data_IF_986591544023
#
_entry.id   IF_986591544023
#
_cell.length_a   1.000
_cell.length_b   1.000
_cell.length_c   1.000
_cell.angle_alpha   90.00
_cell.angle_beta   90.00
_cell.angle_gamma   90.00
#
_symmetry.space_group_name_H-M   'P 1'
#
loop_
_entity.id
_entity.type
_entity.pdbx_description
1 polymer ?
#
# COMPACT_ATOMS: atom_id res chain seq x y z
N UNK A 1 7.97 52.98 33.80
CA UNK A 1 6.65 53.36 32.93
C UNK A 1 7.23 52.59 31.82
N UNK A 2 6.34 51.23 31.86
CA UNK A 2 6.43 50.17 31.37
C UNK A 2 7.88 49.78 30.12
N UNK A 3 8.65 48.95 30.38
CA UNK A 3 9.62 47.87 29.38
C UNK A 3 8.70 46.45 29.11
N UNK A 4 8.18 46.78 27.92
CA UNK A 4 7.95 45.34 27.05
C UNK A 4 9.19 44.44 26.96
N UNK A 5 9.55 43.84 27.84
CA UNK A 5 10.35 42.91 27.22
C UNK A 5 10.00 41.31 26.37
N UNK A 6 10.23 41.29 25.25
CA UNK A 6 10.02 40.41 24.51
C UNK A 6 10.40 38.66 24.63
N UNK A 7 8.50 38.31 25.07
CA UNK A 7 8.79 36.58 25.35
C UNK A 7 9.01 36.03 23.97
N UNK A 8 9.95 35.37 23.56
CA UNK A 8 9.71 33.87 23.05
C UNK A 8 8.71 33.67 22.03
N UNK A 9 9.18 34.06 20.83
CA UNK A 9 8.67 32.99 19.94
C UNK A 9 8.89 32.03 19.87
N UNK A 10 8.76 30.79 20.38
CA UNK A 10 8.77 29.37 20.06
C UNK A 10 8.09 29.27 19.22
N UNK A 11 8.11 29.67 17.64
CA UNK A 11 7.78 29.07 16.61
C UNK A 11 8.06 27.31 16.68
N UNK A 12 7.09 26.57 17.21
CA UNK A 12 6.81 24.64 16.86
C UNK A 12 6.48 25.24 15.35
N UNK A 13 7.21 24.94 14.78
CA UNK A 13 7.52 24.35 13.14
C UNK A 13 6.46 23.28 13.42
N UNK A 14 5.22 22.70 13.40
CA UNK A 14 4.19 21.96 13.59
C UNK A 14 4.36 21.66 12.34
N UNK A 15 5.43 20.48 11.68
CA UNK A 15 4.84 19.81 10.43
C UNK A 15 3.78 19.05 9.84
N UNK A 16 3.37 20.12 9.24
CA UNK A 16 1.50 20.02 9.06
C UNK A 16 1.95 18.57 8.47
N UNK A 17 1.42 17.36 8.69
CA UNK A 17 1.20 15.89 8.11
C UNK A 17 0.39 16.24 6.93
N UNK A 18 0.92 16.37 5.15
CA UNK A 18 -0.06 16.13 4.44
C UNK A 18 -0.53 14.93 4.17
N UNK A 19 -2.02 14.49 4.46
CA UNK A 19 -2.25 13.73 3.67
C UNK A 19 -2.46 14.00 2.44
N UNK A 20 -2.28 13.13 1.72
CA UNK A 20 -2.00 13.21 -0.12
C UNK A 20 -3.40 13.37 -0.55
N UNK A 21 -3.63 14.21 -1.81
CA UNK A 21 -5.07 14.18 -1.70
C UNK A 21 -5.46 13.40 -2.97
N UNK A 22 -6.93 13.50 -3.30
CA UNK A 22 -7.47 12.91 -4.37
C UNK A 22 -6.73 13.41 -5.82
N UNK A 23 -6.37 12.91 -6.69
CA UNK A 23 -6.09 12.74 -8.14
C UNK A 23 -4.32 13.41 -7.94
N UNK A 24 -3.67 13.57 -6.45
CA UNK A 24 -2.45 13.81 -6.27
C UNK A 24 -1.51 12.26 -6.45
N UNK A 25 -0.09 12.44 -7.27
CA UNK A 25 0.80 10.98 -7.52
C UNK A 25 1.55 11.09 -6.17
N UNK A 26 1.41 10.36 -5.61
CA UNK A 26 2.73 9.21 -4.74
C UNK A 26 3.62 8.54 -4.76
N UNK A 27 4.80 8.57 -4.36
CA UNK A 27 5.54 7.38 -4.22
C UNK A 27 5.09 6.20 -3.27
N UNK A 28 5.31 5.08 -3.51
CA UNK A 28 5.32 3.61 -3.05
C UNK A 28 6.74 3.24 -2.71
N UNK A 29 7.05 2.70 -1.34
CA UNK A 29 8.01 2.45 -1.33
C UNK A 29 8.11 1.20 0.01
N UNK A 30 8.42 -0.06 -0.70
CA UNK A 30 8.67 -1.56 0.69
C UNK A 30 10.25 -1.89 0.73
N UNK A 31 10.10 -2.06 2.25
CA UNK A 31 11.42 -2.13 2.53
C UNK A 31 11.18 -3.64 3.34
N UNK A 32 12.22 -3.91 3.11
CA UNK A 32 12.51 -5.18 4.07
C UNK A 32 12.67 -5.35 6.01
N UNK A 33 12.34 -6.09 6.56
CA UNK A 33 12.68 -5.75 7.99
C UNK A 33 13.55 -5.54 8.69
N UNK A 34 15.19 -5.85 7.83
CA UNK A 34 15.88 -5.22 8.27
C UNK A 34 16.27 -3.76 8.08
N UNK A 35 14.88 -2.85 7.15
CA UNK A 35 15.32 -1.77 6.72
C UNK A 35 15.72 -1.57 5.29
N UNK A 36 15.66 -2.63 4.85
CA UNK A 36 17.07 -2.34 3.20
C UNK A 36 15.57 -2.08 2.66
N UNK A 37 15.82 -1.65 1.74
CA UNK A 37 14.63 -1.11 0.67
C UNK A 37 14.39 -2.21 -0.57
N UNK A 38 13.13 -2.96 -0.66
CA UNK A 38 12.84 -3.84 -1.04
C UNK A 38 12.44 -3.35 -2.94
N UNK A 39 11.60 -2.51 -3.32
CA UNK A 39 10.97 -1.99 -4.17
C UNK A 39 10.19 -0.35 -3.82
N UNK A 40 10.45 0.21 -5.18
CA UNK A 40 9.86 1.14 -5.43
C UNK A 40 9.00 1.49 -6.33
N UNK A 41 7.73 2.23 -6.53
CA UNK A 41 6.64 2.33 -7.43
C UNK A 41 6.59 3.91 -7.35
N UNK A 42 6.62 4.54 -8.42
CA UNK A 42 6.73 5.84 -8.71
C UNK A 42 4.97 6.00 -9.18
N UNK A 43 4.30 7.31 -9.47
CA UNK A 43 3.60 7.71 -9.68
C UNK A 43 2.31 6.67 -9.78
N UNK A 44 1.65 6.44 -8.37
CA UNK A 44 0.50 6.01 -8.08
C UNK A 44 -0.22 7.28 -7.47
N UNK A 45 -2.05 7.03 -8.81
CA UNK A 45 -2.51 7.72 -8.24
C UNK A 45 -3.73 7.60 -6.97
N UNK A 46 -3.42 8.63 -6.49
CA UNK A 46 -4.68 8.45 -4.85
C UNK A 46 -5.89 8.99 -5.65
N UNK A 47 -6.73 7.61 -5.47
CA UNK A 47 -8.25 8.07 -5.52
C UNK A 47 -8.72 8.52 -3.99
N UNK A 48 -8.23 8.08 -3.34
CA UNK A 48 -9.14 8.46 -1.56
C UNK A 48 -8.04 8.10 -0.61
N UNK A 49 -7.97 9.25 0.10
CA UNK A 49 -7.73 9.27 1.54
C UNK A 49 -8.98 9.26 3.10
N UNK A 50 -8.50 8.26 3.38
CA UNK A 50 -9.07 8.82 4.92
C UNK A 50 -8.82 8.58 6.30
N UNK A 51 -8.94 8.94 7.16
CA UNK A 51 -7.96 8.70 8.32
C UNK A 51 -7.65 7.49 8.27
N UNK A 52 -7.92 6.27 8.30
CA UNK A 52 -7.41 4.68 8.33
C UNK A 52 -6.65 4.58 7.06
N UNK A 53 -7.12 4.85 5.60
CA UNK A 53 -6.65 3.92 5.06
C UNK A 53 -6.45 5.36 3.62
N UNK A 54 -5.71 4.34 2.34
CA UNK A 54 -5.20 5.21 1.35
C UNK A 54 -5.75 4.01 -0.11
N UNK A 55 -6.50 4.80 -0.72
CA UNK A 55 -6.63 3.79 -1.70
C UNK A 55 -6.12 4.44 -2.94
N UNK A 56 -5.18 3.80 -3.41
CA UNK A 56 -4.61 3.97 -5.19
C UNK A 56 -4.60 3.27 -6.39
N UNK A 57 -4.06 3.69 -7.43
CA UNK A 57 -4.09 2.93 -8.94
C UNK A 57 -3.11 3.53 -8.84
N UNK A 58 -2.41 2.57 -9.39
CA UNK A 58 -1.13 2.35 -10.54
C UNK A 58 -1.64 1.79 -12.05
N UNK A 59 -0.74 2.57 -13.05
CA UNK A 59 -1.50 2.43 -13.88
C UNK A 59 0.14 3.00 -14.97
N UNK A 60 0.58 1.70 -15.72
CA UNK A 60 1.62 2.02 -16.56
C UNK A 60 3.02 2.88 -15.28
N UNK A 61 2.76 2.29 -13.80
CA UNK A 61 3.42 2.59 -13.04
C UNK A 61 5.24 1.77 -12.97
N UNK A 62 6.34 2.70 -12.97
CA UNK A 62 7.51 2.43 -13.14
C UNK A 62 8.45 1.94 -11.79
N UNK A 63 8.48 0.76 -11.87
CA UNK A 63 8.81 -0.02 -10.37
C UNK A 63 10.11 -0.03 -10.65
N UNK A 64 10.82 0.46 -9.60
CA UNK A 64 12.49 -0.19 -9.22
C UNK A 64 12.45 -1.01 -8.47
N UNK A 65 13.41 -2.08 -8.57
CA UNK A 65 13.74 -3.20 -7.24
C UNK A 65 14.58 -2.65 -6.67
N UNK A 66 15.32 -3.37 -5.82
CA UNK A 66 16.21 -3.54 -4.59
C UNK A 66 17.89 -3.14 -5.28
N UNK A 67 17.92 -4.34 -6.61
CA UNK A 67 18.91 -4.78 -7.58
C UNK A 67 19.19 -3.31 -8.28
N UNK A 68 17.98 -2.22 -8.39
CA UNK A 68 18.22 -1.43 -9.28
C UNK A 68 17.86 -2.01 -10.42
N UNK A 69 16.95 -3.04 -10.98
CA UNK A 69 16.69 -3.23 -11.90
C UNK A 69 15.15 -2.71 -12.23
N UNK A 70 14.24 -2.26 -13.11
CA UNK A 70 13.77 -1.10 -13.63
C UNK A 70 12.50 -1.82 -14.78
N UNK A 71 11.13 -1.87 -14.55
CA UNK A 71 10.38 -2.16 -15.74
C UNK A 71 9.01 -1.83 -15.55
N UNK A 72 7.83 -1.61 -16.00
CA UNK A 72 6.74 -0.74 -16.16
C UNK A 72 5.74 -1.57 -16.40
N UNK A 73 4.70 -1.51 -15.06
CA UNK A 73 3.22 -2.52 -14.48
C UNK A 73 2.99 -2.25 -16.15
N UNK A 74 1.91 -2.94 -16.54
CA UNK A 74 1.23 -2.87 -17.80
C UNK A 74 -0.99 -2.78 -17.48
N UNK A 75 -1.17 -3.20 -16.89
CA UNK A 75 -2.40 -3.27 -16.53
C UNK A 75 -2.79 -2.26 -15.12
N UNK A 76 -4.23 -1.75 -15.12
CA UNK A 76 -3.96 -0.97 -14.22
C UNK A 76 -4.35 -1.75 -13.28
N UNK A 77 -4.20 -1.40 -11.77
CA UNK A 77 -4.41 -1.96 -10.45
C UNK A 77 -4.57 -1.45 -9.15
N UNK A 78 -5.61 -1.58 -8.52
CA UNK A 78 -5.90 -0.75 -7.03
C UNK A 78 -5.41 -1.01 -6.42
N UNK A 79 -5.28 -0.30 -5.25
CA UNK A 79 -4.09 -0.30 -4.41
C UNK A 79 -5.27 0.05 -2.90
N UNK A 80 -4.98 -0.76 -1.74
CA UNK A 80 -5.43 -0.77 -0.71
C UNK A 80 -4.51 -0.84 0.19
N UNK A 81 -4.40 0.31 1.22
CA UNK A 81 -3.44 -0.23 2.40
C UNK A 81 -4.05 0.78 3.95
N UNK A 82 -3.87 0.13 4.42
CA UNK A 82 -4.63 0.72 5.97
C UNK A 82 -3.43 1.17 7.17
N UNK A 83 -4.00 1.42 7.91
CA UNK A 83 -3.70 1.70 9.38
C UNK A 83 -3.52 0.62 10.58
N UNK A 84 -4.51 -0.39 9.73
CA UNK A 84 -4.40 -1.09 11.34
C UNK A 84 -4.03 -2.69 10.73
N UNK A 85 -4.43 -2.94 9.49
CA UNK A 85 -4.30 -4.39 9.20
C UNK A 85 -2.94 -4.87 8.87
N UNK A 86 -2.30 -5.89 8.65
CA UNK A 86 -0.99 -6.40 8.53
C UNK A 86 -0.98 -6.94 7.03
N UNK A 87 -1.74 -5.75 6.07
CA UNK A 87 -1.44 -6.33 4.13
C UNK A 87 -1.81 -5.09 3.58
N UNK A 88 -1.53 -5.33 2.49
CA UNK A 88 -2.26 -4.61 1.43
C UNK A 88 -2.76 -5.34 0.67
N UNK A 89 -2.90 -4.80 0.01
CA UNK A 89 -4.17 -5.41 -1.40
C UNK A 89 -3.59 -4.94 -2.71
N UNK A 90 -3.45 -5.35 -3.94
CA UNK A 90 -3.47 -5.04 -4.83
C UNK A 90 -4.49 -6.00 -6.21
N UNK A 91 -5.24 -4.82 -6.10
CA UNK A 91 -6.15 -5.58 -7.15
C UNK A 91 -6.26 -5.29 -8.78
N UNK A 92 -5.34 -6.35 -9.44
CA UNK A 92 -4.94 -6.54 -10.79
C UNK A 92 -6.43 -6.33 -11.37
N UNK A 93 -6.48 -5.44 -12.54
CA UNK A 93 -7.67 -5.65 -13.52
C UNK A 93 -7.20 -6.06 -14.37
N UNK A 94 -7.77 -7.33 -15.30
CA UNK A 94 -7.51 -7.19 -16.50
C UNK A 94 -8.68 -7.86 -17.61
N UNK A 95 -8.66 -8.27 -18.87
CA UNK A 95 -9.35 -8.59 -19.43
C UNK A 95 -9.87 -10.49 -19.12
N UNK A 96 -8.94 -11.00 -18.61
CA UNK A 96 -9.67 -12.58 -18.12
C UNK A 96 -10.02 -12.66 -17.06
N UNK A 97 -10.38 -11.58 -15.81
CA UNK A 97 -11.17 -11.23 -14.88
C UNK A 97 -9.94 -10.55 -13.78
N UNK A 98 -10.29 -10.23 -12.57
CA UNK A 98 -9.57 -9.55 -11.54
C UNK A 98 -9.23 -10.84 -10.83
N UNK A 99 -7.80 -10.08 -10.26
CA UNK A 99 -6.92 -11.00 -9.49
C UNK A 99 -6.48 -9.95 -8.23
N UNK A 100 -6.13 -11.05 -7.21
CA UNK A 100 -5.67 -10.56 -6.22
C UNK A 100 -4.54 -10.66 -5.80
N UNK A 101 -3.74 -9.66 -5.24
CA UNK A 101 -1.99 -10.00 -4.64
C UNK A 101 -2.31 -9.16 -3.40
N UNK A 102 -2.59 -10.17 -2.15
CA UNK A 102 -2.53 -9.28 -0.89
C UNK A 102 -0.88 -9.56 -0.29
N UNK A 103 -0.54 -9.07 0.35
CA UNK A 103 0.83 -8.72 0.50
C UNK A 103 0.65 -8.94 2.16
N UNK A 104 1.03 -9.64 2.96
CA UNK A 104 1.58 -9.24 4.23
C UNK A 104 2.48 -8.45 4.88
N UNK A 105 2.11 -7.31 5.27
CA UNK A 105 2.82 -6.01 5.37
C UNK A 105 2.89 -5.42 6.53
N UNK A 106 3.47 -4.65 7.15
CA UNK A 106 3.09 -3.67 8.18
C UNK A 106 2.20 -2.79 8.16
N UNK A 107 1.25 -2.02 9.22
CA UNK A 107 0.55 -1.02 8.35
C UNK A 107 1.51 0.04 8.09
N UNK A 108 0.91 1.01 7.05
CA UNK A 108 1.65 1.77 6.12
C UNK A 108 1.92 3.21 7.13
N UNK A 109 3.12 3.63 6.75
CA UNK A 109 3.32 5.27 6.97
C UNK A 109 3.38 6.04 6.24
N UNK A 110 3.29 6.99 6.07
CA UNK A 110 3.28 8.04 4.80
C UNK A 110 3.84 9.63 5.45
N UNK A 111 4.95 10.17 4.76
CA UNK A 111 5.95 11.41 4.65
C UNK A 111 5.56 11.89 3.43
N UNK A 112 6.40 13.27 3.87
CA UNK A 112 6.57 14.15 2.24
C UNK A 112 6.84 12.95 1.24
N UNK A 113 7.88 12.27 1.45
CA UNK A 113 8.46 11.23 0.15
C UNK A 113 7.51 9.97 -0.18
N UNK A 114 7.43 9.35 0.78
CA UNK A 114 6.47 8.01 0.38
C UNK A 114 5.59 7.34 1.31
N UNK A 115 4.40 7.11 0.66
CA UNK A 115 3.84 5.68 1.37
C UNK A 115 5.01 5.07 1.50
N UNK A 116 5.12 4.53 3.26
CA UNK A 116 6.02 3.11 3.32
C UNK A 116 5.38 2.13 4.06
N UNK A 117 6.23 1.17 3.84
CA UNK A 117 5.65 -0.50 4.42
C UNK A 117 6.83 -1.14 4.68
N UNK A 118 6.58 -2.02 5.37
CA UNK A 118 7.55 -3.72 5.82
C UNK A 118 6.82 -4.52 4.80
N UNK A 119 7.57 -5.35 3.87
CA UNK A 119 7.24 -6.32 2.97
C UNK A 119 7.83 -7.66 4.06
N UNK A 120 6.64 -8.84 4.28
CA UNK A 120 7.30 -9.60 5.35
C UNK A 120 6.86 -11.13 4.19
N UNK A 121 7.22 -11.07 2.81
CA UNK A 121 7.50 -11.76 1.86
C UNK A 121 6.40 -12.88 1.81
N UNK A 122 5.54 -13.14 2.54
CA UNK A 122 4.48 -14.13 2.90
C UNK A 122 2.88 -13.72 1.51
N UNK A 123 2.59 -14.14 0.81
CA UNK A 123 1.04 -13.57 -0.26
C UNK A 123 0.49 -14.72 -0.54
N UNK A 124 -0.55 -13.76 -0.52
CA UNK A 124 -1.64 -14.65 -0.50
C UNK A 124 -2.39 -13.81 -2.07
N UNK A 125 -2.89 -15.35 -2.79
CA UNK A 125 -3.05 -14.59 -4.39
C UNK A 125 -4.30 -15.15 -4.68
N UNK A 126 -5.43 -14.83 -5.11
CA UNK A 126 -6.76 -15.04 -5.33
C UNK A 126 -6.97 -14.75 -7.23
N UNK A 127 -7.16 -15.82 -7.69
CA UNK A 127 -6.73 -16.46 -9.69
C UNK A 127 -8.51 -15.86 -9.65
N UNK A 128 -8.69 -15.14 -10.84
CA UNK A 128 -10.20 -14.77 -11.46
C UNK A 128 -11.13 -15.95 -11.43
N UNK A 129 -10.66 -17.39 -11.48
CA UNK A 129 -11.23 -18.36 -10.94
C UNK A 129 -12.14 -18.86 -9.33
N UNK A 130 -11.17 -17.84 -8.50
CA UNK A 130 -11.27 -18.11 -7.50
C UNK A 130 -10.80 -18.86 -6.54
N UNK A 131 -9.57 -19.44 -7.26
CA UNK A 131 -8.69 -20.40 -6.81
C UNK A 131 -7.64 -19.61 -5.82
N UNK A 132 -7.06 -20.13 -4.34
CA UNK A 132 -6.20 -19.31 -3.60
C UNK A 132 -5.54 -19.81 -3.48
N UNK A 133 -3.76 -19.23 -3.16
CA UNK A 133 -2.52 -19.68 -3.28
C UNK A 133 -1.39 -18.89 -2.37
N UNK A 134 -1.35 -19.77 -1.73
CA UNK A 134 -0.61 -19.00 -0.70
C UNK A 134 1.62 -18.99 -1.13
N UNK A 135 1.90 -18.44 -1.55
CA UNK A 135 2.92 -17.64 -2.08
C UNK A 135 4.13 -17.66 -0.96
N UNK A 136 5.38 -17.59 -1.75
CA UNK A 136 6.51 -17.37 -1.35
C UNK A 136 7.18 -17.69 0.75
N UNK A 137 6.05 -19.09 0.38
CA UNK A 137 6.51 -19.62 2.46
C UNK A 137 7.95 -19.61 2.67
N UNK A 138 8.71 -20.10 1.79
CA UNK A 138 10.24 -20.42 1.67
C UNK A 138 11.18 -19.15 1.95
N UNK A 139 10.94 -18.47 1.31
CA UNK A 139 11.47 -16.96 1.09
C UNK A 139 10.99 -16.60 2.71
N UNK A 140 10.00 -16.18 2.82
CA UNK A 140 9.80 -16.27 4.41
C UNK A 140 9.92 -16.58 5.58
N UNK A 141 10.43 -18.13 5.40
CA UNK A 141 11.00 -18.81 6.55
C UNK A 141 12.58 -18.68 5.74
N UNK A 142 12.92 -18.28 5.28
CA UNK A 142 14.53 -17.77 4.83
C UNK A 142 14.54 -16.26 5.44
N UNK A 143 13.93 -15.67 5.70
CA UNK A 143 14.02 -14.45 5.45
C UNK A 143 13.83 -13.89 6.97
N UNK A 144 12.69 -14.82 7.81
CA UNK A 144 12.33 -14.46 8.91
C UNK A 144 13.60 -15.03 10.28
N UNK A 145 14.28 -15.81 9.43
CA UNK A 145 15.73 -16.60 10.55
C UNK A 145 16.75 -15.33 10.04
N UNK A 146 16.95 -14.95 9.01
CA UNK A 146 18.18 -14.04 8.58
C UNK A 146 17.85 -12.95 9.58
N UNK A 147 17.35 -12.18 9.43
CA UNK A 147 16.46 -10.87 9.78
C UNK A 147 16.16 -10.86 11.38
N UNK A 148 15.97 -12.15 11.78
CA UNK A 148 15.28 -12.22 13.54
C UNK A 148 14.34 -11.23 13.39
N UNK A 149 13.03 -11.96 13.04
CA UNK A 149 11.78 -11.39 12.81
C UNK A 149 11.50 -11.96 14.47
N UNK A 150 10.96 -10.88 14.89
CA UNK A 150 10.08 -11.09 16.38
C UNK A 150 9.50 -11.80 16.16
N UNK A 151 9.29 -12.87 17.56
CA UNK A 151 8.04 -13.92 18.02
C UNK A 151 6.42 -13.09 17.45
N UNK A 152 6.36 -11.75 18.30
CA UNK A 152 5.54 -10.93 18.55
C UNK A 152 4.98 -10.59 16.91
N UNK A 153 5.63 -10.24 15.86
CA UNK A 153 5.40 -9.86 14.18
C UNK A 153 4.99 -11.62 13.57
N UNK A 154 5.54 -12.71 13.68
CA UNK A 154 5.42 -14.08 13.34
C UNK A 154 3.81 -14.20 13.91
N UNK A 155 3.40 -13.70 14.98
CA UNK A 155 2.13 -13.91 15.64
C UNK A 155 1.21 -12.83 15.05
N UNK A 156 1.78 -12.03 14.96
CA UNK A 156 0.60 -10.56 14.23
C UNK A 156 0.60 -11.32 12.92
N UNK A 157 1.23 -11.92 11.81
CA UNK A 157 1.37 -11.99 10.58
C UNK A 157 0.20 -13.08 10.44
N UNK A 158 0.85 -14.39 10.73
CA UNK A 158 -0.61 -15.79 11.55
C UNK A 158 -1.78 -15.23 11.53
N UNK A 159 -2.45 -13.97 12.96
CA UNK A 159 -3.87 -13.37 13.13
C UNK A 159 -4.43 -12.91 11.78
N UNK A 160 -3.48 -12.16 11.06
CA UNK A 160 -3.79 -11.05 10.09
C UNK A 160 -3.83 -11.71 9.02
N UNK A 161 -3.32 -12.88 8.89
CA UNK A 161 -3.60 -14.17 7.57
C UNK A 161 -5.09 -14.27 7.80
N UNK A 162 -5.36 -15.22 9.13
CA UNK A 162 -6.81 -15.10 9.07
C UNK A 162 -7.75 -14.40 8.80
N UNK A 163 -7.55 -12.79 9.32
CA UNK A 163 -8.65 -11.97 8.72
C UNK A 163 -8.65 -11.81 7.12
N UNK A 164 -7.16 -11.61 6.72
CA UNK A 164 -7.90 -11.69 5.77
C UNK A 164 -8.50 -12.94 4.63
N UNK A 165 -8.18 -14.14 4.97
CA UNK A 165 -9.25 -14.75 4.46
C UNK A 165 -10.24 -15.47 4.82
N UNK A 166 -10.73 -14.66 6.03
CA UNK A 166 -12.19 -14.29 6.02
C UNK A 166 -12.39 -13.10 5.43
N UNK A 167 -12.03 -12.11 5.15
CA UNK A 167 -12.11 -11.31 3.75
C UNK A 167 -12.17 -11.40 2.40
N UNK A 168 -11.66 -12.50 1.81
CA UNK A 168 -11.68 -13.13 0.56
C UNK A 168 -12.66 -13.70 0.81
N UNK A 169 -13.42 -14.48 1.52
CA UNK A 169 -14.04 -14.97 1.69
C UNK A 169 -15.93 -14.48 1.77
N UNK A 170 -15.79 -13.71 2.50
CA UNK A 170 -16.69 -12.29 2.87
C UNK A 170 -16.97 -11.42 1.47
N UNK A 171 -16.20 -11.68 0.44
CA UNK A 171 -15.78 -10.50 -0.62
C UNK A 171 -15.76 -9.34 0.03
N UNK A 172 -15.43 -8.69 0.89
CA UNK A 172 -15.00 -7.94 1.83
C UNK A 172 -14.15 -6.72 1.07
N UNK A 173 -14.63 -5.47 1.16
CA UNK A 173 -14.50 -4.13 0.51
C UNK A 173 -13.51 -4.29 -0.66
N UNK A 174 -12.07 -4.47 -0.86
CA UNK A 174 -11.22 -4.72 -2.33
C UNK A 174 -11.77 -6.05 -2.98
N UNK A 175 -12.27 -7.01 -2.22
CA UNK A 175 -12.55 -8.49 -2.64
C UNK A 175 -13.97 -8.13 -3.75
N UNK A 176 -14.85 -7.60 -2.77
CA UNK A 176 -16.06 -7.28 -4.01
C UNK A 176 -16.23 -6.11 -5.07
N UNK A 177 -17.00 -6.72 -6.12
CA UNK A 177 -17.15 -6.13 -7.20
C UNK A 177 -17.31 -4.91 -7.26
N UNK A 178 -18.21 -3.90 -6.63
CA UNK A 178 -18.29 -2.98 -6.12
C UNK A 178 -18.02 -1.82 -6.07
N UNK A 179 -17.08 -2.80 -4.67
CA UNK A 179 -15.97 -1.67 -4.64
C UNK A 179 -14.91 -1.83 -5.21
N UNK A 180 -14.54 -2.47 -6.38
CA UNK A 180 -13.59 -2.67 -7.99
C UNK A 180 -13.93 -1.62 -8.80
N UNK A 181 -15.48 -1.78 -9.08
CA UNK A 181 -16.12 -0.81 -9.67
C UNK A 181 -15.89 0.75 -9.45
N UNK A 182 -16.32 0.49 -8.13
CA UNK A 182 -16.18 2.61 -7.49
C UNK A 182 -15.11 3.22 -7.76
N UNK A 183 -13.65 2.34 -7.49
CA UNK A 183 -12.93 2.70 -7.31
C UNK A 183 -11.98 2.94 -8.60
N UNK A 184 -12.04 1.95 -10.44
CA UNK A 184 -12.04 1.84 -11.25
C UNK A 184 -12.53 3.03 -11.71
N UNK A 185 -13.80 3.77 -11.45
CA UNK A 185 -14.49 4.51 -12.31
C UNK A 185 -13.77 6.06 -11.62
N UNK A 186 -13.88 5.97 -10.14
CA UNK A 186 -12.78 7.16 -9.79
C UNK A 186 -11.75 7.20 -10.60
N UNK A 187 -10.99 6.40 -10.69
CA UNK A 187 -10.09 6.33 -11.44
C UNK A 187 -9.99 6.60 -12.91
N UNK A 188 -10.92 6.67 -13.63
CA UNK A 188 -11.19 6.63 -15.00
C UNK A 188 -11.81 8.27 -14.60
N UNK A 189 -12.18 9.04 -14.01
CA UNK A 189 -12.93 10.71 -14.01
C UNK A 189 -11.43 11.10 -13.31
N UNK A 190 -10.99 10.93 -12.26
CA UNK A 190 -9.80 11.84 -12.25
C UNK A 190 -8.51 11.52 -13.33
N UNK A 191 -7.83 10.86 -13.92
CA UNK A 191 -7.27 10.59 -15.34
C UNK A 191 -7.95 11.36 -16.59
N UNK A 192 -9.60 11.42 -16.45
CA UNK A 192 -9.53 11.87 -17.63
C UNK A 192 -9.98 13.95 -17.32
N UNK A 193 -9.87 14.04 -16.33
CA UNK A 193 -9.57 15.72 -15.65
C UNK A 193 -8.74 15.89 -15.69
N UNK A 194 -7.69 14.66 -15.33
CA UNK A 194 -5.88 15.85 -15.64
C UNK A 194 -5.66 15.88 -17.33
N UNK A 195 -6.39 15.02 -18.19
CA UNK A 195 -6.24 15.30 -19.74
C UNK A 195 -6.37 16.90 -20.50
N UNK A 196 -7.45 16.96 -19.48
CA UNK A 196 -8.00 18.05 -19.92
C UNK A 196 -7.75 19.48 -18.74
N UNK A 197 -6.64 19.17 -18.28
CA UNK A 197 -6.45 20.76 -17.37
C UNK A 197 -4.79 21.03 -18.05
#
# INVERSE_FOLDING_TARGET
>A
MVLKNDSNRCRKLGTVMHNPREGEFITIKSYKHDGSLHRTWRDTMVLKTSDQSIIGCNDHTLVTEADGRRWVTREPALLYYHKHYWFNIVTMIRQKGVSYYCNLASPYAIDQEALKYIDYDLDIKVFPDGEKRLLDVDEYELHRNRMNYPKDIDHILKENVKILVSWINEEKGPFSKEYVDLWYERYCQLSHNQQNS
#
